data_IF_280150647018
#
_entry.id   IF_280150647018
#
_cell.length_a   1.000
_cell.length_b   1.000
_cell.length_c   1.000
_cell.angle_alpha   90.00
_cell.angle_beta   90.00
_cell.angle_gamma   90.00
#
_symmetry.space_group_name_H-M   'P 1'
#
loop_
_entity.id
_entity.type
_entity.pdbx_description
1 polymer ?
#
# COMPACT_ATOMS: atom_id res chain seq x y z
N UNK A 1 -19.74 38.78 -41.09
CA UNK A 1 -19.52 37.53 -39.53
C UNK A 1 -18.68 36.56 -39.76
N UNK A 2 -17.37 37.16 -38.91
CA UNK A 2 -16.08 36.19 -39.48
C UNK A 2 -16.13 35.82 -38.08
N UNK A 3 -15.81 34.14 -38.18
CA UNK A 3 -15.43 33.57 -36.96
C UNK A 3 -13.94 33.70 -37.04
N UNK A 4 -13.30 34.13 -36.29
CA UNK A 4 -12.13 34.20 -36.03
C UNK A 4 -11.56 32.78 -35.61
N UNK A 5 -10.39 32.12 -36.69
CA UNK A 5 -9.72 30.80 -36.55
C UNK A 5 -8.75 30.89 -35.87
N UNK A 6 -9.00 30.35 -34.05
CA UNK A 6 -8.30 30.35 -32.91
C UNK A 6 -6.92 29.61 -33.47
N UNK A 7 -5.75 29.83 -33.02
CA UNK A 7 -4.45 29.37 -33.11
C UNK A 7 -4.40 27.76 -32.37
N UNK A 8 -4.19 27.00 -32.89
CA UNK A 8 -3.91 25.30 -32.50
C UNK A 8 -3.33 25.82 -31.20
N UNK A 9 -2.03 26.77 -31.16
CA UNK A 9 -1.47 27.31 -30.09
C UNK A 9 -2.43 27.44 -28.27
N UNK A 10 -3.21 28.37 -28.82
CA UNK A 10 -3.73 28.10 -27.76
C UNK A 10 -4.91 27.53 -27.02
N UNK A 11 -5.36 26.18 -27.64
CA UNK A 11 -5.66 25.51 -27.05
C UNK A 11 -4.79 24.24 -26.14
N UNK A 12 -4.00 24.27 -26.95
CA UNK A 12 -2.83 23.46 -26.15
C UNK A 12 -2.39 23.87 -24.48
N UNK A 13 -2.36 25.55 -24.76
CA UNK A 13 -1.85 26.23 -23.25
C UNK A 13 -2.84 26.36 -22.46
N UNK A 14 -4.20 26.35 -22.91
CA UNK A 14 -5.43 25.95 -21.66
C UNK A 14 -5.72 24.37 -21.23
N UNK A 15 -4.92 23.68 -22.16
CA UNK A 15 -5.76 21.85 -21.72
C UNK A 15 -4.23 21.81 -20.82
N UNK A 16 -3.10 22.27 -20.56
CA UNK A 16 -1.94 21.97 -20.29
C UNK A 16 -2.53 23.24 -18.32
N UNK A 17 -2.71 23.81 -18.91
CA UNK A 17 -3.21 25.04 -17.46
C UNK A 17 -4.33 23.99 -16.52
N UNK A 18 -5.68 23.45 -17.09
CA UNK A 18 -6.25 22.67 -15.72
C UNK A 18 -5.47 21.43 -15.74
N UNK A 19 -4.15 20.82 -15.77
CA UNK A 19 -4.34 19.46 -15.57
C UNK A 19 -3.53 20.04 -14.10
N UNK A 20 -3.46 21.63 -14.13
CA UNK A 20 -2.56 21.72 -12.56
C UNK A 20 -3.24 22.10 -11.25
N UNK A 21 -4.65 21.74 -10.90
CA UNK A 21 -6.04 21.83 -10.75
C UNK A 21 -6.37 20.39 -9.85
N UNK A 22 -5.29 19.94 -9.47
CA UNK A 22 -5.93 18.50 -8.32
C UNK A 22 -5.16 18.37 -7.07
N UNK A 23 -5.29 19.59 -6.11
CA UNK A 23 -5.55 19.03 -4.70
C UNK A 23 -6.34 18.21 -4.41
N UNK A 24 -5.86 17.05 -4.30
CA UNK A 24 -6.57 15.71 -3.25
C UNK A 24 -5.35 15.22 -1.87
N UNK A 25 -6.13 15.67 -1.04
CA UNK A 25 -5.96 14.55 0.24
C UNK A 25 -5.69 13.04 0.47
N UNK A 26 -4.56 12.75 0.22
CA UNK A 26 -4.76 10.94 0.33
C UNK A 26 -4.43 10.34 1.34
N UNK A 27 -5.26 9.34 1.35
CA UNK A 27 -4.89 7.97 2.49
C UNK A 27 -4.59 6.73 1.93
N UNK A 28 -3.15 6.40 3.26
CA UNK A 28 -2.79 5.08 2.99
C UNK A 28 -4.33 3.85 2.86
N UNK A 29 -3.77 2.82 2.38
CA UNK A 29 -4.40 1.78 1.94
C UNK A 29 -4.95 1.22 3.48
N UNK A 30 -6.53 1.20 3.24
CA UNK A 30 -7.66 1.10 4.04
C UNK A 30 -8.27 0.02 3.59
N UNK A 31 -8.46 -1.30 3.84
CA UNK A 31 -9.10 -1.82 3.24
C UNK A 31 -10.26 -2.31 4.72
N UNK A 32 -11.55 -2.00 4.15
CA UNK A 32 -12.81 -2.35 5.36
C UNK A 32 -13.43 -3.53 4.71
N UNK A 33 -13.72 -4.64 5.35
CA UNK A 33 -14.58 -5.90 4.83
C UNK A 33 -15.63 -6.06 5.57
N UNK A 34 -16.63 -5.74 5.32
CA UNK A 34 -18.21 -6.57 6.53
C UNK A 34 -18.75 -7.55 6.34
N UNK A 35 -19.10 -8.94 6.81
CA UNK A 35 -20.10 -9.89 7.00
C UNK A 35 -19.02 -10.71 5.46
N UNK A 36 -17.99 -10.48 5.54
CA UNK A 36 -16.97 -11.35 4.86
C UNK A 36 -17.31 -13.01 5.47
N UNK A 37 -17.01 -13.97 4.53
CA UNK A 37 -16.78 -15.04 4.37
C UNK A 37 -15.84 -15.99 4.16
N UNK A 38 -14.63 -15.96 3.42
CA UNK A 38 -13.43 -16.42 2.57
C UNK A 38 -12.77 -16.65 3.88
N UNK A 39 -12.26 -17.83 3.81
CA UNK A 39 -11.07 -18.37 4.21
C UNK A 39 -9.76 -17.78 4.41
N UNK A 40 -9.69 -17.28 3.13
CA UNK A 40 -8.25 -16.67 2.82
C UNK A 40 -8.10 -15.14 2.14
N UNK A 41 -7.81 -14.25 2.43
CA UNK A 41 -7.92 -13.22 1.62
C UNK A 41 -6.58 -12.52 1.36
N UNK A 42 -5.85 -12.51 0.03
CA UNK A 42 -5.30 -11.75 -0.12
C UNK A 42 -4.70 -10.02 0.20
N UNK A 43 -4.28 -9.54 1.16
CA UNK A 43 -4.55 -8.34 1.49
C UNK A 43 -3.64 -7.32 0.98
N UNK A 44 -2.05 -7.60 0.11
CA UNK A 44 -1.83 -7.37 -0.54
C UNK A 44 -0.21 -7.82 -1.03
N UNK A 45 0.14 -6.98 -1.99
CA UNK A 45 1.44 -8.05 -2.28
C UNK A 45 2.69 -6.88 -2.48
N UNK A 46 3.35 -6.76 -2.25
CA UNK A 46 4.42 -5.89 -2.38
C UNK A 46 6.20 -6.27 -2.55
N UNK A 47 6.71 -5.41 -3.54
CA UNK A 47 8.12 -5.47 -3.29
C UNK A 47 9.32 -4.60 -2.46
N UNK A 48 9.77 -5.11 -1.69
CA UNK A 48 10.71 -4.63 -0.87
C UNK A 48 12.11 -4.84 -1.59
N UNK A 49 12.57 -3.88 -1.12
CA UNK A 49 14.21 -3.72 -0.69
C UNK A 49 14.89 -3.31 0.38
N UNK A 50 16.54 -3.68 0.19
CA UNK A 50 16.80 -3.44 1.72
C UNK A 50 16.33 -2.28 2.33
N UNK A 51 16.19 -1.89 3.45
CA UNK A 51 15.78 -0.96 4.18
C UNK A 51 14.09 -0.42 3.75
N UNK A 52 13.37 -1.40 3.43
CA UNK A 52 12.13 -1.40 3.58
C UNK A 52 11.50 -1.43 4.58
N UNK A 53 9.98 -1.07 4.87
CA UNK A 53 9.12 -1.22 5.68
C UNK A 53 7.66 -1.69 5.33
N UNK A 54 6.94 -2.73 5.70
CA UNK A 54 5.91 -2.83 5.72
C UNK A 54 4.91 -2.34 7.61
N UNK A 55 4.22 -1.48 7.18
CA UNK A 55 3.49 -1.24 8.75
C UNK A 55 1.82 -1.96 8.66
N UNK A 56 1.54 -2.36 9.63
CA UNK A 56 0.14 -3.27 9.53
C UNK A 56 -0.93 -2.93 10.67
N UNK A 57 -1.70 -2.13 10.61
CA UNK A 57 -2.44 -1.75 11.79
C UNK A 57 -3.91 -2.63 11.70
N UNK A 58 -4.08 -3.58 12.08
CA UNK A 58 -5.64 -3.80 12.76
C UNK A 58 -6.51 -3.55 13.37
N UNK A 59 -7.05 -2.22 12.83
CA UNK A 59 -7.85 -1.58 13.79
C UNK A 59 -9.46 -2.15 13.98
N UNK A 60 -10.09 -2.82 13.14
CA UNK A 60 -11.17 -3.81 13.92
C UNK A 60 -11.07 -5.09 13.18
N UNK A 61 -11.05 -6.65 14.03
CA UNK A 61 -11.62 -7.56 13.81
C UNK A 61 -12.83 -7.83 14.55
N UNK A 62 -14.19 -8.11 14.18
CA UNK A 62 -14.87 -9.04 14.64
C UNK A 62 -15.67 -10.21 13.88
N UNK A 63 -15.15 -11.20 14.71
CA UNK A 63 -15.69 -12.66 14.43
C UNK A 63 -17.44 -12.65 15.09
N UNK A 64 -17.75 -13.18 13.82
CA UNK A 64 -19.41 -13.33 14.62
C UNK A 64 -19.96 -14.74 14.62
N UNK A 65 -18.99 -15.13 15.93
CA UNK A 65 -18.85 -16.27 16.64
C UNK A 65 -19.88 -16.54 17.95
N UNK A 66 -20.39 -17.49 18.33
CA UNK A 66 -20.97 -17.62 19.41
C UNK A 66 -20.29 -18.13 20.16
N UNK A 67 -20.12 -18.16 21.95
CA UNK A 67 -18.95 -18.39 22.86
C UNK A 67 -18.52 -18.89 22.79
N UNK A 68 -19.29 -20.47 22.63
CA UNK A 68 -18.70 -22.16 22.66
C UNK A 68 -18.30 -21.96 21.44
N UNK A 69 -17.85 -21.74 20.26
CA UNK A 69 -16.85 -22.12 18.63
C UNK A 69 -15.81 -21.58 19.32
N UNK A 70 -15.78 -20.34 20.22
CA UNK A 70 -14.15 -19.52 20.27
C UNK A 70 -13.05 -20.57 20.37
N UNK A 71 -13.27 -21.65 21.19
CA UNK A 71 -12.20 -22.63 21.66
C UNK A 71 -11.37 -23.16 20.50
N UNK A 72 -11.58 -23.20 19.65
CA UNK A 72 -11.10 -23.63 18.45
C UNK A 72 -10.51 -22.84 17.36
N UNK A 73 -10.45 -21.62 17.43
CA UNK A 73 -10.95 -20.13 16.64
C UNK A 73 -9.07 -20.28 16.04
N UNK A 74 -8.94 -20.44 14.56
CA UNK A 74 -7.51 -20.35 14.24
C UNK A 74 -7.72 -19.38 12.92
N UNK A 75 -7.55 -18.34 13.30
CA UNK A 75 -7.35 -16.91 12.75
C UNK A 75 -6.02 -15.99 12.37
N UNK A 76 -5.35 -15.57 11.59
CA UNK A 76 -4.36 -14.42 11.66
C UNK A 76 -3.76 -14.33 10.59
N UNK A 77 -2.51 -13.86 10.30
CA UNK A 77 -2.13 -13.33 9.21
C UNK A 77 -0.81 -14.20 8.63
N UNK A 78 -0.68 -14.27 7.54
CA UNK A 78 1.01 -14.65 6.50
C UNK A 78 1.30 -13.64 5.85
N UNK A 79 2.54 -14.01 6.25
CA UNK A 79 3.57 -13.08 5.26
C UNK A 79 4.72 -13.50 4.82
N UNK A 80 4.36 -14.45 3.44
CA UNK A 80 5.35 -14.99 2.51
C UNK A 80 5.95 -13.84 1.28
N UNK A 81 7.29 -15.03 0.95
CA UNK A 81 7.96 -14.32 0.26
C UNK A 81 8.79 -15.08 -1.13
N UNK A 82 8.17 -14.44 -2.04
CA UNK A 82 9.24 -15.07 -3.37
C UNK A 82 9.87 -13.86 -3.55
N UNK A 83 11.52 -15.48 -3.54
CA UNK A 83 12.90 -14.27 -4.14
C UNK A 83 12.84 -14.12 -5.63
N UNK A 84 13.30 -12.89 -6.03
CA UNK A 84 13.54 -12.17 -6.91
C UNK A 84 13.88 -13.44 -8.15
N UNK A 85 13.00 -13.98 -9.54
CA UNK A 85 13.88 -14.79 -10.17
C UNK A 85 12.91 -16.27 -9.83
N UNK A 86 12.17 -16.51 -8.69
CA UNK A 86 11.49 -17.65 -8.95
C UNK A 86 9.93 -17.35 -9.37
N UNK A 87 9.32 -18.23 -10.11
CA UNK A 87 8.31 -18.27 -10.10
C UNK A 87 7.11 -18.66 -9.10
N UNK A 88 5.97 -17.85 -9.32
CA UNK A 88 5.09 -18.33 -7.89
C UNK A 88 4.42 -19.50 -8.96
N UNK A 89 4.93 -20.73 -8.41
CA UNK A 89 4.47 -22.29 -7.68
C UNK A 89 2.91 -21.96 -7.35
N UNK A 90 1.96 -21.78 -8.31
CA UNK A 90 0.70 -22.23 -7.96
C UNK A 90 0.42 -23.67 -7.49
N UNK A 91 0.44 -23.63 -5.82
CA UNK A 91 0.18 -24.77 -5.06
C UNK A 91 -1.29 -25.04 -5.35
N UNK A 92 -2.19 -25.96 -6.05
CA UNK A 92 -2.98 -26.30 -6.19
C UNK A 92 -3.15 -26.50 -4.47
N UNK A 93 -4.42 -25.80 -4.24
CA UNK A 93 -4.60 -25.86 -2.28
C UNK A 93 -5.52 -26.97 -2.41
N UNK A 94 -5.41 -27.46 -1.45
CA UNK A 94 -5.91 -28.88 -1.12
C UNK A 94 -6.91 -27.57 -0.05
N UNK A 95 -8.11 -27.78 0.33
CA UNK A 95 -9.30 -27.34 0.82
C UNK A 95 -9.25 -27.75 2.28
N UNK A 96 -8.60 -28.57 2.43
CA UNK A 96 -8.25 -28.65 3.92
C UNK A 96 -7.14 -28.65 4.78
N UNK A 97 -5.99 -28.05 4.31
CA UNK A 97 -5.40 -27.50 4.70
C UNK A 97 -4.56 -26.02 5.16
N UNK A 98 -5.33 -25.19 6.50
CA UNK A 98 -5.09 -24.00 6.68
C UNK A 98 -3.57 -23.56 6.59
N UNK A 99 -3.68 -22.96 6.19
CA UNK A 99 -2.11 -22.31 5.90
C UNK A 99 -1.32 -21.79 7.13
N UNK A 100 -2.57 -20.96 8.30
CA UNK A 100 -1.47 -21.37 9.54
C UNK A 100 -1.20 -22.21 10.13
N UNK A 101 -1.40 -23.68 9.93
CA UNK A 101 -0.68 -24.70 10.65
C UNK A 101 0.75 -25.27 10.02
N UNK A 102 0.78 -25.02 8.79
CA UNK A 102 1.98 -25.26 7.91
C UNK A 102 3.08 -25.13 8.65
N UNK A 103 4.15 -26.28 8.39
CA UNK A 103 4.97 -25.70 9.10
C UNK A 103 5.89 -26.25 7.25
N UNK A 104 6.38 -25.05 7.32
CA UNK A 104 7.55 -24.66 5.92
C UNK A 104 8.70 -24.65 6.50
N UNK A 105 9.69 -25.35 4.82
CA UNK A 105 10.97 -24.51 4.93
C UNK A 105 11.12 -24.19 4.32
N UNK A 106 10.14 -23.21 3.96
CA UNK A 106 10.59 -21.84 2.54
C UNK A 106 10.05 -20.80 3.57
N UNK A 107 10.35 -19.58 3.10
CA UNK A 107 10.02 -18.44 4.08
C UNK A 107 8.46 -17.92 4.36
N UNK A 108 8.06 -18.10 5.39
CA UNK A 108 6.84 -17.75 5.80
C UNK A 108 6.93 -16.91 7.21
N UNK A 109 5.88 -16.15 7.80
CA UNK A 109 6.02 -15.88 9.04
C UNK A 109 4.52 -15.44 9.45
N UNK A 110 4.16 -16.19 10.42
CA UNK A 110 2.57 -16.28 10.66
C UNK A 110 2.64 -15.26 11.38
N UNK A 111 1.43 -14.93 11.96
CA UNK A 111 0.71 -13.42 13.15
C UNK A 111 -0.56 -14.80 13.67
N UNK A 112 -0.25 -15.32 14.38
CA UNK A 112 -1.29 -16.15 14.97
C UNK A 112 -2.28 -15.23 16.15
N UNK A 113 -3.35 -14.87 15.74
CA UNK A 113 -4.27 -14.22 17.23
C UNK A 113 -4.77 -15.20 17.81
N UNK A 114 -4.56 -15.29 19.45
CA UNK A 114 -5.30 -16.25 19.82
C UNK A 114 -5.99 -14.85 21.05
N UNK A 115 -7.58 -14.88 20.95
CA UNK A 115 -8.54 -13.97 21.80
C UNK A 115 -8.84 -14.15 22.75
N UNK A 116 -8.51 -15.57 23.46
CA UNK A 116 -8.47 -16.00 24.64
C UNK A 116 -7.19 -15.50 25.58
N UNK A 117 -5.99 -15.13 25.12
CA UNK A 117 -4.89 -15.02 26.21
C UNK A 117 -4.56 -13.59 25.80
N UNK A 118 -5.34 -13.21 24.58
CA UNK A 118 -5.49 -11.46 23.99
C UNK A 118 -4.15 -11.49 23.55
N UNK A 119 -3.45 -12.14 22.90
CA UNK A 119 -1.76 -12.22 22.38
C UNK A 119 -2.24 -12.42 20.93
N UNK A 120 -1.12 -12.10 20.15
CA UNK A 120 -0.70 -12.51 18.77
C UNK A 120 0.75 -13.08 18.93
N UNK A 121 0.75 -14.39 18.36
CA UNK A 121 1.68 -15.31 18.31
C UNK A 121 2.60 -15.39 16.95
N UNK A 122 3.58 -14.43 16.84
CA UNK A 122 4.83 -14.21 15.94
C UNK A 122 5.57 -16.24 15.79
N UNK A 123 5.53 -16.97 14.32
CA UNK A 123 6.56 -17.88 14.12
C UNK A 123 7.13 -17.29 13.03
N UNK A 124 8.09 -17.54 12.78
CA UNK A 124 8.75 -17.54 11.70
C UNK A 124 9.48 -19.00 11.11
N UNK A 125 9.27 -19.09 9.27
CA UNK A 125 10.03 -20.29 9.01
C UNK A 125 10.90 -19.64 7.42
N UNK A 126 11.85 -20.91 7.85
CA UNK A 126 12.95 -20.11 6.49
C UNK A 126 13.61 -19.72 6.87
N UNK A 127 15.29 -19.85 6.89
CA UNK A 127 15.93 -18.59 6.99
C UNK A 127 15.88 -17.24 6.85
N UNK A 128 15.47 -16.53 8.23
CA UNK A 128 15.32 -14.99 8.72
C UNK A 128 16.06 -14.02 9.21
N UNK A 129 17.30 -14.51 9.03
CA UNK A 129 18.15 -13.79 9.97
C UNK A 129 18.14 -12.05 10.09
N UNK A 130 17.56 -11.46 9.50
CA UNK A 130 17.58 -10.14 9.05
C UNK A 130 16.38 -9.32 8.45
N UNK A 131 15.43 -10.50 9.31
CA UNK A 131 13.77 -9.58 8.76
C UNK A 131 13.66 -9.37 10.49
N UNK A 132 13.30 -7.87 10.81
CA UNK A 132 13.27 -7.40 12.16
C UNK A 132 11.67 -7.58 12.00
N UNK A 133 10.90 -7.66 13.21
CA UNK A 133 9.53 -7.71 13.57
C UNK A 133 9.15 -6.68 14.95
N UNK A 134 8.43 -5.57 14.70
CA UNK A 134 8.22 -5.36 16.14
C UNK A 134 6.47 -4.59 16.14
N UNK A 135 6.04 -4.30 17.19
CA UNK A 135 5.42 -4.36 18.15
C UNK A 135 4.87 -2.60 17.89
N UNK A 136 3.54 -2.43 17.59
CA UNK A 136 3.14 -1.07 17.31
C UNK A 136 3.36 -0.56 15.52
N UNK A 137 3.54 0.82 15.65
CA UNK A 137 3.57 1.35 14.42
C UNK A 137 4.96 1.98 14.43
N UNK A 138 5.70 2.34 13.13
CA UNK A 138 7.22 3.29 12.92
C UNK A 138 6.41 4.41 13.71
N UNK A 139 7.51 5.16 14.42
CA UNK A 139 7.01 6.72 14.48
C UNK A 139 7.00 7.72 13.53
N UNK A 140 6.21 8.21 13.51
CA UNK A 140 6.06 9.16 12.43
C UNK A 140 6.98 9.76 12.26
N UNK A 141 8.28 10.47 11.58
CA UNK A 141 9.39 11.23 10.89
C UNK A 141 8.11 12.58 11.18
N UNK A 142 9.16 13.47 11.76
CA UNK A 142 7.85 15.10 12.08
C UNK A 142 8.23 15.63 10.54
N UNK A 143 6.88 15.67 9.50
CA UNK A 143 6.20 16.33 8.24
C UNK A 143 7.36 17.93 8.94
N UNK A 144 8.38 17.78 7.36
CA UNK A 144 9.00 19.06 7.52
C UNK A 144 7.88 20.52 7.43
N UNK A 145 7.97 21.53 8.31
CA UNK A 145 7.14 21.87 8.45
C UNK A 145 6.81 23.42 7.29
N UNK A 146 5.52 22.98 6.89
CA UNK A 146 4.77 23.83 5.91
C UNK A 146 5.05 24.95 6.47
N UNK A 147 5.24 26.47 5.53
CA UNK A 147 5.24 27.71 5.40
C UNK A 147 4.37 28.01 6.55
N UNK A 148 4.17 29.18 7.28
CA UNK A 148 3.51 29.17 8.37
C UNK A 148 2.25 30.34 7.73
N UNK A 149 1.18 30.22 7.88
CA UNK A 149 0.06 30.79 7.72
C UNK A 149 -0.28 31.88 8.94
N UNK A 150 -0.82 33.11 9.23
CA UNK A 150 -0.57 34.50 9.67
C UNK A 150 -1.17 34.17 11.09
N UNK A 151 -0.89 34.00 12.21
CA UNK A 151 -1.34 33.92 13.61
C UNK A 151 -2.21 35.66 13.52
N UNK A 152 -3.65 35.53 13.84
CA UNK A 152 -4.47 36.90 14.42
C UNK A 152 -4.28 36.38 16.33
N UNK A 153 -3.94 37.79 16.87
CA UNK A 153 -3.70 37.66 18.17
C UNK A 153 -4.26 38.52 18.45
N UNK A 154 -4.96 37.51 20.19
CA UNK A 154 -5.73 38.49 21.20
C UNK A 154 -4.95 37.76 22.78
N UNK A 155 -5.00 38.88 23.45
CA UNK A 155 -3.99 38.45 24.47
C UNK A 155 -4.04 37.59 25.78
N UNK A 156 -3.40 37.78 26.69
CA UNK A 156 -2.61 37.16 27.99
C UNK A 156 -3.89 37.90 28.73
N UNK A 157 -4.28 37.11 29.54
CA UNK A 157 -4.38 37.58 31.57
C UNK A 157 -3.82 36.55 32.46
N UNK A 158 -2.98 37.21 33.45
CA UNK A 158 -2.21 36.19 34.39
C UNK A 158 -3.41 36.45 36.08
N UNK A 159 -2.84 35.63 36.85
CA UNK A 159 -2.93 35.57 38.10
C UNK A 159 -4.10 34.53 38.54
N UNK A 160 -3.88 33.82 39.80
CA UNK A 160 -3.13 33.18 40.00
C UNK A 160 -3.74 32.13 41.22
N UNK A 161 -2.92 31.68 42.46
CA UNK A 161 -2.37 30.38 42.99
C UNK A 161 -3.27 29.62 43.39
N UNK A 162 -3.62 28.28 43.80
CA UNK A 162 -4.32 27.80 44.92
C UNK A 162 -4.06 25.72 44.53
N UNK A 163 -3.15 25.63 45.66
CA UNK A 163 -2.63 24.21 45.94
C UNK A 163 -3.52 23.40 46.28
N UNK A 164 -3.93 22.17 45.58
CA UNK A 164 -4.09 21.17 46.64
C UNK A 164 -3.72 19.39 45.81
N UNK A 165 -3.07 18.43 46.63
CA UNK A 165 -2.86 17.04 45.93
C UNK A 165 -3.27 16.35 45.59
N UNK A 166 -2.24 15.35 44.80
CA UNK A 166 -2.74 13.69 44.50
C UNK A 166 -3.44 13.76 43.18
N UNK A 167 -3.33 12.75 42.25
CA UNK A 167 -2.66 11.38 42.57
C UNK A 167 -2.22 11.04 41.02
N UNK A 168 -0.88 10.44 41.00
CA UNK A 168 -0.07 9.77 39.96
C UNK A 168 -0.67 8.26 39.36
N UNK A 169 -0.86 7.55 38.13
CA UNK A 169 -0.64 6.11 38.23
C UNK A 169 0.37 6.22 37.20
N UNK A 170 1.30 5.78 37.59
CA UNK A 170 2.76 5.18 37.40
C UNK A 170 2.71 4.09 35.67
N UNK A 171 3.21 5.09 34.77
CA UNK A 171 3.18 4.36 33.35
C UNK A 171 4.69 3.71 33.33
N UNK A 172 4.46 2.45 33.63
CA UNK A 172 5.83 1.81 33.29
C UNK A 172 6.62 1.75 31.90
N UNK A 173 7.91 2.43 31.79
CA UNK A 173 8.62 2.79 30.02
C UNK A 173 8.61 1.17 29.63
N UNK A 174 8.12 0.97 28.25
CA UNK A 174 8.67 -0.29 27.98
C UNK A 174 10.14 -0.21 27.80
N UNK A 175 10.96 -1.13 28.01
CA UNK A 175 12.28 -1.37 27.89
C UNK A 175 13.12 -1.55 26.23
N UNK A 176 13.57 -0.53 25.86
CA UNK A 176 14.16 -0.59 24.98
C UNK A 176 15.42 -2.06 24.93
N UNK A 177 15.14 -3.14 23.99
CA UNK A 177 16.64 -3.97 24.20
C UNK A 177 17.31 -3.69 22.36
N UNK A 178 18.52 -3.62 22.39
CA UNK A 178 19.52 -3.55 21.34
C UNK A 178 19.65 -5.46 21.15
N UNK A 179 20.74 -5.72 19.72
CA UNK A 179 20.58 -6.84 19.31
C UNK A 179 21.14 -7.88 19.46
N UNK A 180 20.52 -8.84 19.50
CA UNK A 180 21.18 -10.15 19.03
C UNK A 180 20.56 -11.02 20.67
N UNK A 181 19.85 -11.98 20.13
CA UNK A 181 20.08 -13.44 21.45
C UNK A 181 18.89 -14.16 22.03
N UNK A 182 18.51 -15.31 20.31
CA UNK A 182 17.89 -16.36 20.67
C UNK A 182 16.30 -16.51 20.98
N UNK A 183 15.75 -16.46 20.14
CA UNK A 183 13.88 -16.52 19.91
C UNK A 183 13.12 -17.05 21.27
N UNK A 184 13.16 -16.14 22.06
CA UNK A 184 12.02 -16.39 22.59
C UNK A 184 10.67 -15.90 22.00
N UNK A 185 9.68 -16.96 21.79
CA UNK A 185 8.28 -16.26 20.46
C UNK A 185 8.12 -15.04 20.81
N UNK A 186 7.98 -14.57 19.98
CA UNK A 186 7.68 -13.40 19.68
C UNK A 186 6.21 -13.08 20.13
N UNK A 187 5.87 -12.31 21.23
CA UNK A 187 4.22 -12.01 21.65
C UNK A 187 4.26 -10.57 21.28
N UNK A 188 2.99 -10.23 20.34
CA UNK A 188 2.61 -9.18 20.04
C UNK A 188 1.08 -9.11 21.58
N UNK A 189 1.10 -7.83 22.06
CA UNK A 189 -0.30 -7.73 22.40
C UNK A 189 -1.08 -7.64 22.03
N UNK A 190 -2.82 -8.43 21.52
CA UNK A 190 -3.86 -8.15 21.75
C UNK A 190 -4.55 -6.86 22.31
N UNK A 191 -5.25 -6.05 21.56
CA UNK A 191 -6.17 -5.20 22.57
C UNK A 191 -7.58 -5.34 21.96
N UNK A 192 -8.68 -5.40 23.30
CA UNK A 192 -10.22 -5.99 22.97
C UNK A 192 -11.16 -4.77 23.25
N UNK A 193 -11.53 -4.19 22.47
CA UNK A 193 -12.68 -2.91 22.87
C UNK A 193 -13.82 -3.13 22.42
N UNK A 194 -14.74 -2.84 22.83
CA UNK A 194 -16.62 -3.05 21.94
C UNK A 194 -16.45 -4.26 20.85
N UNK A 195 -16.42 -5.30 21.66
CA UNK A 195 -16.08 -6.90 21.34
C UNK A 195 -15.76 -6.74 19.61
N UNK A 196 -14.42 -5.83 19.52
CA UNK A 196 -13.33 -5.89 18.60
C UNK A 196 -12.05 -5.94 18.86
N UNK A 197 -11.02 -6.49 17.96
CA UNK A 197 -9.84 -7.02 18.62
C UNK A 197 -8.99 -5.56 17.38
N UNK A 198 -7.70 -5.23 18.40
CA UNK A 198 -6.47 -4.81 17.76
C UNK A 198 -5.92 -4.79 17.86
N UNK A 199 -4.51 -4.70 16.99
CA UNK A 199 -3.14 -4.60 16.66
C UNK A 199 -2.70 -4.14 16.06
N UNK A 200 -1.12 -3.29 16.13
CA UNK A 200 -0.25 -3.30 14.87
C UNK A 200 1.23 -3.85 15.17
N UNK A 201 1.54 -4.14 14.09
CA UNK A 201 3.13 -4.42 14.15
C UNK A 201 3.71 -3.73 12.69
N UNK A 202 4.82 -3.65 12.78
CA UNK A 202 5.65 -3.48 11.62
C UNK A 202 7.05 -4.39 11.31
N UNK A 203 7.17 -4.81 10.01
CA UNK A 203 8.45 -5.46 9.37
C UNK A 203 9.48 -4.51 8.58
N UNK A 204 10.44 -4.26 9.05
CA UNK A 204 12.11 -3.91 8.36
C UNK A 204 12.72 -5.13 7.97
N UNK A 205 12.90 -4.90 7.02
CA UNK A 205 13.73 -5.58 6.10
C UNK A 205 15.14 -5.23 6.15
N UNK A 206 16.16 -6.21 6.66
CA UNK A 206 17.42 -5.39 7.14
C UNK A 206 18.63 -5.90 6.09
N UNK A 207 18.60 -6.60 5.39
CA UNK A 207 19.67 -6.76 4.19
C UNK A 207 19.06 -7.36 2.90
N UNK A 208 20.26 -7.16 1.22
CA UNK A 208 19.54 -7.75 0.28
C UNK A 208 19.57 -9.18 0.16
N UNK A 209 19.56 -9.78 1.15
CA UNK A 209 19.61 -11.35 0.91
C UNK A 209 17.79 -11.63 1.23
N UNK A 210 16.74 -10.41 1.75
CA UNK A 210 15.35 -10.34 2.44
C UNK A 210 14.82 -10.07 1.31
N UNK A 211 15.43 -9.10 0.42
CA UNK A 211 15.31 -8.40 -1.06
C UNK A 211 13.74 -9.84 -1.45
N UNK A 212 12.74 -8.98 -2.28
CA UNK A 212 11.77 -10.08 -2.82
C UNK A 212 10.25 -9.33 -2.50
N UNK A 213 9.83 -9.98 -3.38
CA UNK A 213 8.00 -9.88 -3.43
C UNK A 213 7.63 -10.48 -2.09
N UNK A 214 6.72 -9.67 -1.14
CA UNK A 214 5.85 -10.23 -0.13
C UNK A 214 4.49 -10.26 -0.46
N UNK A 215 4.11 -11.12 -0.16
CA UNK A 215 2.51 -11.19 0.10
C UNK A 215 1.56 -11.42 1.23
N UNK A 216 1.11 -10.71 1.89
CA UNK A 216 0.73 -10.40 3.02
C UNK A 216 -1.18 -10.65 3.27
N UNK A 217 -1.25 -11.99 3.70
CA UNK A 217 -2.99 -12.89 3.53
C UNK A 217 -3.21 -13.06 4.92
N UNK A 218 -4.47 -12.89 4.85
CA UNK A 218 -5.38 -12.54 5.84
C UNK A 218 -5.91 -14.34 6.00
N UNK A 219 -6.16 -14.83 6.87
CA UNK A 219 -6.44 -16.60 7.25
C UNK A 219 -7.53 -16.98 8.40
N UNK A 220 -8.69 -16.94 7.94
CA UNK A 220 -10.20 -17.71 9.11
C UNK A 220 -9.78 -18.70 8.56
N UNK A 221 -9.73 -19.92 9.55
CA UNK A 221 -9.54 -21.27 8.91
C UNK A 221 -10.72 -21.81 9.17
N UNK A 222 -11.49 -21.13 10.15
CA UNK A 222 -12.81 -21.92 10.93
C UNK A 222 -13.72 -21.86 9.19
N UNK A 223 -13.71 -20.99 8.67
CA UNK A 223 -14.26 -20.56 7.11
C UNK A 223 -13.94 -21.65 6.39
N UNK A 224 -12.42 -22.34 6.41
CA UNK A 224 -12.04 -23.50 5.24
C UNK A 224 -12.88 -24.79 5.18
N UNK A 225 -13.98 -24.59 6.04
CA UNK A 225 -15.16 -25.92 6.01
C UNK A 225 -16.49 -25.34 5.61
N UNK A 226 -16.90 -26.05 4.32
CA UNK A 226 -17.85 -25.72 3.55
C UNK A 226 -19.44 -26.12 4.53
N UNK A 227 -19.98 -24.81 4.47
CA UNK A 227 -21.09 -25.14 5.54
C UNK A 227 -21.50 -24.96 6.20
N UNK A 228 -19.82 -24.20 6.82
CA UNK A 228 -19.52 -23.36 8.66
C UNK A 228 -19.05 -22.11 8.63
N UNK A 229 -19.07 -21.44 8.03
CA UNK A 229 -18.78 -20.41 6.95
C UNK A 229 -19.32 -19.44 8.04
N UNK A 230 -18.50 -18.54 9.11
CA UNK A 230 -19.29 -17.36 9.42
C UNK A 230 -18.80 -16.02 9.46
N UNK A 231 -19.68 -14.82 8.81
CA UNK A 231 -19.34 -13.79 8.63
C UNK A 231 -18.46 -12.91 9.88
N UNK A 232 -17.69 -12.23 9.19
CA UNK A 232 -16.51 -11.49 10.02
C UNK A 232 -16.35 -10.11 9.47
N UNK A 233 -15.96 -8.87 10.37
CA UNK A 233 -15.73 -7.77 9.73
C UNK A 233 -14.31 -7.28 10.40
N UNK A 234 -13.44 -7.21 9.17
CA UNK A 234 -12.34 -6.65 9.57
C UNK A 234 -11.86 -5.63 8.98
N UNK A 235 -11.25 -4.07 9.63
CA UNK A 235 -10.25 -3.01 8.95
C UNK A 235 -9.41 -3.62 9.18
N UNK A 236 -8.09 -3.04 8.38
CA UNK A 236 -7.06 -3.27 8.15
C UNK A 236 -6.26 -2.02 7.28
N UNK A 237 -5.26 -1.04 8.03
CA UNK A 237 -4.15 -0.28 7.71
C UNK A 237 -2.75 -0.99 6.44
N UNK A 238 -2.83 -0.64 6.01
CA UNK A 238 -1.40 -1.01 5.41
C UNK A 238 -0.61 0.00 5.09
N UNK A 239 0.52 0.08 5.38
CA UNK A 239 1.42 1.38 4.57
C UNK A 239 2.71 0.21 4.13
N UNK A 240 3.41 0.85 3.26
CA UNK A 240 4.27 -0.11 2.92
C UNK A 240 5.36 1.08 2.26
N UNK A 241 6.37 1.16 2.10
CA UNK A 241 7.46 1.83 2.13
C UNK A 241 9.31 1.39 2.01
N UNK A 242 9.73 1.22 0.64
CA UNK A 242 11.02 0.82 0.23
C UNK A 242 11.49 2.64 0.68
N UNK A 243 13.50 2.46 0.32
CA UNK A 243 13.88 3.69 1.28
C UNK A 243 13.47 4.59 0.02
N UNK A 244 13.64 4.90 -1.36
CA UNK A 244 12.71 5.76 -2.24
C UNK A 244 11.63 6.25 -2.33
N UNK A 245 10.69 5.43 -1.69
CA UNK A 245 9.42 6.03 -1.94
C UNK A 245 8.27 4.82 -1.55
N UNK A 246 6.91 4.83 -1.94
CA UNK A 246 5.93 4.22 -1.67
C UNK A 246 5.91 3.01 -3.20
N UNK A 247 6.72 2.65 -4.22
CA UNK A 247 6.52 2.07 -4.87
C UNK A 247 7.33 0.62 -5.06
N UNK A 248 6.50 -0.13 -5.14
CA UNK A 248 7.18 -1.85 -4.79
C UNK A 248 8.10 -1.71 -6.10
N UNK A 249 9.69 -2.72 -5.71
CA UNK A 249 10.67 -3.05 -6.62
C UNK A 249 10.70 -2.92 -7.52
N UNK A 250 9.19 -3.83 -8.08
CA UNK A 250 8.87 -4.25 -9.38
C UNK A 250 8.65 -2.62 -10.80
N UNK A 251 8.16 -2.31 -9.71
CA UNK A 251 7.34 -0.86 -10.14
C UNK A 251 8.27 0.59 -10.48
N UNK A 252 9.48 0.53 -9.43
CA UNK A 252 10.74 1.98 -9.32
C UNK A 252 11.30 2.03 -11.08
N UNK A 253 11.40 0.91 -11.88
CA UNK A 253 11.84 1.14 -12.95
C UNK A 253 11.17 1.69 -14.34
N UNK A 254 9.91 0.94 -13.98
CA UNK A 254 8.33 1.22 -14.61
C UNK A 254 8.17 2.95 -14.79
N UNK A 255 8.42 3.11 -13.64
CA UNK A 255 8.12 4.96 -14.15
C UNK A 255 9.20 5.28 -15.02
N UNK A 256 10.49 5.18 -14.97
CA UNK A 256 11.36 5.73 -15.81
C UNK A 256 11.33 4.98 -16.96
N UNK A 257 10.97 3.72 -17.46
CA UNK A 257 10.29 3.22 -18.35
C UNK A 257 9.54 3.88 -19.61
N UNK A 258 8.00 4.31 -19.09
CA UNK A 258 7.15 4.64 -19.22
C UNK A 258 7.54 6.10 -19.60
N UNK A 259 8.47 6.91 -18.83
CA UNK A 259 8.68 8.59 -19.19
C UNK A 259 9.31 8.35 -20.44
N UNK A 260 10.84 7.40 -20.91
CA UNK A 260 11.46 6.98 -21.79
C UNK A 260 10.37 6.66 -23.16
N UNK A 261 9.78 6.11 -22.88
CA UNK A 261 9.27 5.61 -23.92
C UNK A 261 8.20 6.37 -24.40
N UNK A 262 7.56 7.20 -23.95
CA UNK A 262 6.33 8.72 -24.52
C UNK A 262 7.29 9.56 -24.71
N UNK A 263 9.23 9.89 -24.17
CA UNK A 263 9.45 10.63 -25.14
C UNK A 263 9.88 9.94 -26.55
N UNK A 264 10.09 8.52 -26.60
CA UNK A 264 10.66 8.13 -28.25
C UNK A 264 9.07 8.11 -28.99
N UNK A 265 8.06 7.79 -28.57
CA UNK A 265 6.46 7.90 -28.97
C UNK A 265 6.46 9.75 -30.00
N UNK A 266 6.75 10.33 -28.63
CA UNK A 266 6.49 11.64 -29.64
C UNK A 266 7.41 12.28 -30.35
N UNK A 267 8.85 12.05 -30.17
CA UNK A 267 9.97 12.11 -31.47
C UNK A 267 9.54 11.38 -32.37
N UNK A 268 8.85 10.09 -32.66
CA UNK A 268 8.48 9.43 -33.84
C UNK A 268 7.24 9.86 -34.27
N UNK A 269 6.44 11.04 -33.94
CA UNK A 269 5.33 11.66 -34.00
C UNK A 269 5.36 12.56 -34.34
N UNK A 270 6.50 13.55 -33.78
CA UNK A 270 7.29 14.93 -34.56
C UNK A 270 7.71 14.73 -35.98
N UNK A 271 8.46 13.52 -35.67
CA UNK A 271 9.58 13.10 -37.34
C UNK A 271 8.41 12.60 -38.10
N UNK A 272 7.29 11.60 -37.66
CA UNK A 272 6.31 11.31 -39.05
C UNK A 272 5.45 12.47 -39.46
N UNK A 273 4.64 13.33 -38.86
CA UNK A 273 4.45 14.82 -39.19
C UNK A 273 5.46 15.50 -39.77
N UNK A 274 6.64 15.67 -39.47
CA UNK A 274 7.52 16.27 -40.53
C UNK A 274 7.78 15.88 -41.91
N UNK A 275 7.78 14.54 -41.99
CA UNK A 275 7.78 13.62 -43.29
C UNK A 275 6.63 14.17 -44.04
N UNK A 276 4.95 13.87 -43.27
CA UNK A 276 3.52 14.16 -44.36
C UNK A 276 3.70 15.81 -43.77
N UNK A 277 4.00 16.36 -43.85
CA UNK A 277 4.47 17.90 -43.97
C UNK A 277 5.25 18.18 -45.29
N UNK A 278 5.86 17.42 -45.53
CA UNK A 278 7.02 17.37 -46.39
C UNK A 278 6.61 17.17 -47.81
N UNK A 279 5.82 15.71 -47.95
CA UNK A 279 5.68 15.00 -48.85
C UNK A 279 4.03 15.73 -49.22
N UNK A 280 3.41 16.56 -50.05
CA UNK A 280 1.95 16.63 -50.11
C UNK A 280 1.81 15.84 -50.84
N UNK A 281 1.90 15.49 -51.96
CA UNK A 281 1.43 14.62 -53.33
C UNK A 281 1.44 12.93 -52.58
N UNK A 282 -0.11 12.62 -52.38
CA UNK A 282 -0.96 11.47 -52.11
C UNK A 282 -0.71 10.81 -50.58
N UNK A 283 -0.54 11.50 -49.69
CA UNK A 283 -0.83 11.28 -48.43
C UNK A 283 -2.18 10.91 -48.08
N UNK A 284 -2.97 9.42 -47.69
CA UNK A 284 -3.82 8.81 -47.48
C UNK A 284 -3.75 9.16 -45.92
N UNK A 285 -5.43 9.75 -45.95
CA UNK A 285 -5.79 9.42 -44.73
C UNK A 285 -5.70 8.70 -43.08
N UNK A 286 -5.12 7.41 -43.78
CA UNK A 286 -4.48 6.55 -42.60
C UNK A 286 -3.35 7.02 -42.10
N UNK A 287 -2.18 8.12 -43.07
CA UNK A 287 -1.10 8.72 -42.05
C UNK A 287 -1.61 9.04 -41.05
N UNK A 288 -2.38 10.35 -41.11
CA UNK A 288 -2.89 11.44 -40.32
C UNK A 288 -3.22 10.66 -38.88
N UNK A 289 -4.23 9.31 -39.14
CA UNK A 289 -4.77 8.56 -38.08
C UNK A 289 -3.62 7.84 -37.38
N UNK A 290 -2.52 7.09 -38.02
CA UNK A 290 -1.56 6.88 -37.58
C UNK A 290 -0.59 7.71 -36.68
N UNK A 291 -0.68 8.95 -36.65
CA UNK A 291 0.20 9.99 -36.68
C UNK A 291 -0.36 10.45 -34.83
N UNK A 292 -1.71 10.09 -35.28
CA UNK A 292 -2.69 10.45 -33.99
C UNK A 292 -2.48 9.52 -33.11
N UNK A 293 -2.53 8.50 -33.91
CA UNK A 293 -2.34 6.98 -32.34
C UNK A 293 -0.87 7.48 -31.95
N UNK A 294 0.16 7.73 -32.39
CA UNK A 294 1.28 7.62 -31.83
C UNK A 294 1.16 9.11 -30.35
N UNK A 295 0.50 10.15 -30.88
CA UNK A 295 0.69 11.17 -29.97
C UNK A 295 0.01 10.61 -28.78
N UNK A 296 -1.50 9.78 -29.07
CA UNK A 296 -2.40 9.63 -27.68
C UNK A 296 -1.76 8.28 -27.42
N UNK A 297 -0.82 7.75 -27.93
CA UNK A 297 0.14 6.66 -27.28
C UNK A 297 1.41 7.41 -26.27
N UNK A 298 1.82 8.25 -26.68
CA UNK A 298 2.88 9.07 -25.94
C UNK A 298 2.32 10.02 -25.02
N UNK A 299 1.12 10.74 -25.02
CA UNK A 299 0.25 10.73 -23.85
C UNK A 299 -0.08 10.40 -22.63
N UNK A 300 -0.81 9.05 -23.27
CA UNK A 300 -1.66 8.00 -22.10
C UNK A 300 0.00 7.47 -21.46
N UNK A 301 0.99 7.32 -21.91
CA UNK A 301 2.45 6.94 -21.38
C UNK A 301 2.96 8.12 -20.18
N UNK A 302 2.49 9.26 -20.59
CA UNK A 302 3.33 10.25 -20.10
C UNK A 302 2.44 10.38 -18.28
N UNK A 303 1.26 10.15 -18.70
CA UNK A 303 0.06 9.87 -17.56
C UNK A 303 0.18 8.82 -16.78
N UNK A 304 0.30 7.78 -17.26
CA UNK A 304 0.89 6.84 -16.36
C UNK A 304 2.25 7.19 -15.95
N UNK A 305 3.26 7.39 -16.56
CA UNK A 305 4.07 8.27 -15.35
C UNK A 305 4.02 9.16 -14.89
N UNK A 306 3.77 10.20 -14.74
CA UNK A 306 3.09 10.72 -13.65
C UNK A 306 2.04 10.38 -12.43
N UNK A 307 1.41 9.40 -12.76
CA UNK A 307 0.34 8.46 -11.71
C UNK A 307 1.55 7.63 -10.81
N UNK A 308 2.45 7.14 -11.87
CA UNK A 308 3.65 6.47 -10.56
C UNK A 308 4.54 7.22 -9.90
N UNK A 309 4.85 8.37 -10.56
CA UNK A 309 5.34 9.21 -9.53
C UNK A 309 5.41 10.25 -8.69
N UNK A 310 3.58 10.12 -8.68
CA UNK A 310 2.21 10.86 -7.30
C UNK A 310 2.89 9.81 -6.32
N UNK A 311 2.49 8.13 -6.67
CA UNK A 311 2.11 7.07 -5.98
C UNK A 311 3.29 7.09 -5.66
N UNK A 312 4.64 7.47 -6.05
CA UNK A 312 5.76 7.24 -5.44
C UNK A 312 6.27 8.18 -3.88
N UNK A 313 5.92 9.62 -4.43
CA UNK A 313 5.68 10.41 -3.66
C UNK A 313 4.65 10.57 -2.48
N UNK A 314 3.65 10.23 -2.45
CA UNK A 314 2.09 10.23 -1.48
C UNK A 314 1.89 8.97 -1.21
N UNK A 315 2.03 7.97 -1.85
CA UNK A 315 1.68 6.77 -1.15
C UNK A 315 0.12 6.72 -1.85
N UNK A 316 -0.21 7.20 -2.90
CA UNK A 316 -1.72 6.75 -3.39
C UNK A 316 -1.71 7.31 -4.78
N UNK A 317 -2.44 6.53 -4.98
CA UNK A 317 -2.66 7.06 -6.97
C UNK A 317 -3.69 8.23 -7.10
N UNK A 318 -3.35 9.22 -8.07
CA UNK A 318 -4.83 9.93 -8.46
C UNK A 318 -5.62 9.74 -8.74
N UNK A 319 -6.93 10.26 -8.05
CA UNK A 319 -8.15 10.30 -7.98
C UNK A 319 -8.41 10.36 -8.99
N UNK A 320 -8.31 11.21 -10.19
CA UNK A 320 -8.73 11.65 -11.23
C UNK A 320 -8.57 11.08 -12.66
N UNK A 321 -6.87 10.43 -12.38
CA UNK A 321 -6.15 9.03 -13.09
C UNK A 321 -7.02 7.89 -13.22
N UNK A 322 -6.93 7.38 -12.15
CA UNK A 322 -7.74 6.16 -11.95
C UNK A 322 -9.02 6.06 -12.42
N UNK A 323 -9.87 7.07 -12.38
CA UNK A 323 -11.58 7.82 -13.04
C UNK A 323 -11.01 7.17 -14.67
N UNK A 324 -10.37 7.92 -15.18
CA UNK A 324 -9.90 7.88 -16.46
C UNK A 324 -9.56 6.46 -17.22
N UNK A 325 -8.63 5.68 -16.56
CA UNK A 325 -8.17 4.15 -16.38
C UNK A 325 -9.55 3.65 -17.07
N UNK A 326 -10.28 3.79 -15.82
CA UNK A 326 -11.85 2.88 -15.64
C UNK A 326 -12.23 3.22 -16.61
N UNK A 327 -12.42 4.55 -17.50
CA UNK A 327 -13.46 5.05 -18.51
C UNK A 327 -13.32 4.32 -19.61
N UNK A 328 -11.73 4.53 -20.09
CA UNK A 328 -10.84 4.26 -21.29
C UNK A 328 -11.10 2.60 -21.08
N UNK A 329 -11.11 1.53 -20.22
CA UNK A 329 -11.22 0.30 -20.18
C UNK A 329 -12.69 -0.49 -19.92
N UNK A 330 -13.69 0.41 -20.00
CA UNK A 330 -15.16 -0.25 -20.28
C UNK A 330 -15.31 -0.19 -21.59
#
# INVERSE_FOLDING_TARGET
RGLGRGSPAEWGQRLLLLLLLGGCSGRIHRLALTGEKRADIQLNSFGFYTNGSLEVELSLLRLGLREAEEKSLLVGFSLSRVRSGRVHTYSTRDFQDCPLQKNSSSFLVLFLINTKDLQVQVRKYGEQKTLFIFPGLLPEAPSKPGLPKPQATVPRKVDGGGTSAASKPKSTPAVIQGPSGKDKDLVLGLSHLNNSYNFSFHVVIGSQAEEGQYSLNFHNCNNSVPGKEHPFDITVMIREKNPDGFLSAAEMPLFKLYMVMSACFLAAGIFWVSILCRNTYSVFKIHWLMAGLAFTKSISLLFHSINYYFINSQGHPIEGLAIMYYIAHL
#
